data_IF_802207326744
#
_entry.id   IF_802207326744
#
_cell.length_a   1.000
_cell.length_b   1.000
_cell.length_c   1.000
_cell.angle_alpha   90.00
_cell.angle_beta   90.00
_cell.angle_gamma   90.00
#
_symmetry.space_group_name_H-M   'P 1'
#
loop_
_entity.id
_entity.type
_entity.pdbx_description
1 polymer ?
#
# COMPACT_ATOMS: atom_id res chain seq x y z
N UNK A 1 -0.38 4.33 1.36
CA UNK A 1 -0.91 5.08 0.31
C UNK A 1 0.11 4.91 -0.92
N UNK A 2 -0.36 4.47 -2.38
CA UNK A 2 -0.36 4.19 -3.55
C UNK A 2 -1.44 5.30 -4.45
N UNK A 3 -1.72 6.60 -3.58
CA UNK A 3 -2.53 7.25 -4.07
C UNK A 3 -1.78 8.90 -3.89
N UNK A 4 -1.74 10.20 -4.60
CA UNK A 4 -1.90 10.04 -6.29
C UNK A 4 -1.01 9.22 -6.91
N UNK A 5 -1.29 9.41 -8.04
CA UNK A 5 -0.87 8.53 -9.08
C UNK A 5 0.73 9.10 -9.55
N UNK A 6 0.89 10.43 -9.53
CA UNK A 6 2.27 10.98 -9.33
C UNK A 6 3.26 10.01 -8.13
N UNK A 7 2.79 9.83 -7.20
CA UNK A 7 3.79 9.55 -6.07
C UNK A 7 3.61 7.99 -6.56
N UNK A 8 3.00 7.21 -6.58
CA UNK A 8 2.68 5.95 -6.92
C UNK A 8 3.61 5.10 -8.33
N UNK A 9 3.98 6.27 -9.04
CA UNK A 9 4.92 6.17 -10.45
C UNK A 9 6.33 6.68 -10.14
N UNK A 10 6.27 7.62 -9.11
CA UNK A 10 8.04 7.59 -8.31
C UNK A 10 8.27 6.49 -7.69
N UNK A 11 7.39 5.77 -6.82
CA UNK A 11 7.71 5.35 -5.81
C UNK A 11 8.15 3.44 -6.97
N UNK A 12 6.89 3.11 -7.60
CA UNK A 12 7.64 2.25 -8.83
C UNK A 12 8.47 2.39 -9.24
N UNK A 13 9.12 3.61 -10.02
CA UNK A 13 10.37 3.92 -10.61
C UNK A 13 11.54 3.36 -9.51
N UNK A 14 11.61 4.01 -8.41
CA UNK A 14 12.33 4.01 -6.86
C UNK A 14 12.46 2.44 -7.22
N UNK A 15 11.05 1.78 -6.77
CA UNK A 15 11.90 0.28 -6.31
C UNK A 15 12.38 -0.43 -7.45
N UNK A 16 12.46 -0.07 -8.61
CA UNK A 16 12.83 -0.98 -9.78
C UNK A 16 14.39 -0.27 -9.91
N UNK A 17 14.97 0.71 -9.34
CA UNK A 17 16.05 0.49 -9.50
C UNK A 17 16.79 -0.06 -7.86
N UNK A 18 16.16 -0.81 -7.38
CA UNK A 18 16.68 -1.74 -6.12
C UNK A 18 17.02 -1.16 -4.94
N UNK A 19 16.93 0.24 -5.13
CA UNK A 19 17.77 0.81 -3.82
C UNK A 19 16.58 0.76 -2.42
N UNK A 20 15.55 0.38 -3.20
CA UNK A 20 14.51 -0.06 -1.34
C UNK A 20 13.64 -1.23 -2.11
N UNK A 21 13.17 -1.84 -1.07
CA UNK A 21 12.28 -3.13 -1.49
C UNK A 21 10.75 -2.61 -0.54
N UNK A 22 9.99 -2.26 -1.77
CA UNK A 22 8.86 -1.70 -1.86
C UNK A 22 8.10 -2.93 -1.73
N UNK A 23 7.22 -2.83 -0.57
CA UNK A 23 6.13 -4.03 -0.28
C UNK A 23 4.76 -2.95 -0.54
N UNK A 24 3.55 -3.81 -0.06
CA UNK A 24 2.00 -3.50 -0.45
C UNK A 24 1.56 -4.94 0.14
N UNK A 25 0.20 -4.80 0.60
CA UNK A 25 -1.18 -5.98 0.36
C UNK A 25 -2.02 -5.63 -0.53
N UNK A 26 -2.59 -6.75 -0.85
CA UNK A 26 -3.94 -6.40 -1.44
C UNK A 26 -4.88 -5.86 -0.93
N UNK A 27 -4.99 -5.40 0.15
CA UNK A 27 -5.77 -4.46 0.71
C UNK A 27 -5.40 -2.88 0.32
N UNK A 28 -4.29 -2.56 0.43
CA UNK A 28 -3.54 -1.36 -0.12
C UNK A 28 -3.75 -1.12 -1.28
N UNK A 29 -4.21 -2.37 -2.13
CA UNK A 29 -4.34 -2.43 -3.37
C UNK A 29 -5.77 -2.30 -3.92
N UNK A 30 -6.46 -2.46 -3.01
CA UNK A 30 -8.32 -2.31 -2.72
C UNK A 30 -8.46 -0.76 -2.72
N UNK A 31 -7.71 0.09 -1.76
CA UNK A 31 -7.73 1.39 -1.28
C UNK A 31 -7.61 2.12 -2.28
N UNK A 32 -6.90 2.09 -3.21
CA UNK A 32 -6.58 3.15 -4.19
C UNK A 32 -7.26 2.62 -5.55
N UNK A 33 -7.57 1.42 -5.33
CA UNK A 33 -8.07 1.61 -6.44
C UNK A 33 -9.64 1.55 -6.48
N UNK A 34 -10.16 1.78 -5.11
CA UNK A 34 -11.68 2.38 -4.92
C UNK A 34 -11.54 3.80 -5.21
N UNK A 35 -10.31 4.30 -4.78
CA UNK A 35 -10.21 5.97 -4.21
C UNK A 35 -9.55 6.82 -6.22
N UNK A 36 -8.96 6.03 -6.94
CA UNK A 36 -8.97 6.65 -8.05
C UNK A 36 -10.28 6.77 -9.07
N UNK A 37 -10.83 6.12 -8.77
CA UNK A 37 -12.61 6.76 -10.23
C UNK A 37 -13.06 7.82 -9.52
N UNK A 38 -12.78 8.42 -8.13
CA UNK A 38 -13.54 9.47 -7.84
C UNK A 38 -12.72 10.68 -8.30
N UNK A 39 -11.42 10.62 -9.04
CA UNK A 39 -10.68 11.53 -9.13
C UNK A 39 -10.18 11.63 -10.69
N UNK A 40 -10.31 10.27 -11.04
CA UNK A 40 -10.11 9.74 -12.59
C UNK A 40 -11.25 9.09 -12.87
N UNK A 41 -12.51 9.85 -13.10
CA UNK A 41 -13.62 8.38 -13.74
C UNK A 41 -13.81 7.93 -15.45
N UNK A 42 -12.59 8.32 -15.72
CA UNK A 42 -11.65 7.88 -17.74
C UNK A 42 -11.28 6.69 -17.19
N UNK A 43 -10.81 6.41 -15.87
CA UNK A 43 -10.49 5.17 -15.53
C UNK A 43 -11.17 3.95 -15.76
N UNK A 44 -10.73 2.97 -16.70
CA UNK A 44 -12.31 1.20 -16.38
C UNK A 44 -11.17 0.61 -15.06
N UNK A 45 -12.02 -0.13 -14.33
CA UNK A 45 -11.94 -1.39 -13.54
C UNK A 45 -10.99 -1.81 -14.20
N UNK A 46 -10.77 -2.38 -15.61
CA UNK A 46 -9.86 -3.47 -16.06
C UNK A 46 -8.55 -2.64 -16.27
N UNK A 47 -8.19 -1.27 -16.59
CA UNK A 47 -7.24 -0.65 -16.36
C UNK A 47 -6.48 -0.26 -15.41
N UNK A 48 -7.23 -0.46 -14.12
CA UNK A 48 -6.92 -0.27 -12.71
C UNK A 48 -6.12 -1.51 -12.02
N UNK A 49 -7.19 -2.83 -12.51
CA UNK A 49 -6.43 -3.82 -12.53
C UNK A 49 -5.40 -4.29 -13.35
N UNK A 50 -5.24 -3.92 -14.48
CA UNK A 50 -3.92 -4.37 -15.53
C UNK A 50 -2.61 -3.22 -14.46
N UNK A 51 -3.31 -2.37 -14.47
CA UNK A 51 -1.82 -1.76 -13.14
C UNK A 51 -1.76 -2.40 -12.11
N UNK A 52 -2.50 -2.75 -11.37
CA UNK A 52 -2.18 -3.66 -10.12
C UNK A 52 -1.05 -5.03 -10.35
N UNK A 53 -1.76 -5.89 -11.15
CA UNK A 53 -0.62 -6.69 -11.97
C UNK A 53 0.38 -6.59 -12.32
N UNK A 54 0.88 -5.47 -12.99
CA UNK A 54 2.03 -5.07 -13.76
C UNK A 54 2.57 -4.97 -12.04
N UNK A 55 2.35 -3.77 -11.08
CA UNK A 55 2.71 -3.57 -10.21
C UNK A 55 3.69 -5.17 -9.72
N UNK A 56 2.71 -6.15 -9.17
CA UNK A 56 2.92 -7.17 -8.86
C UNK A 56 3.79 -7.82 -9.58
N UNK A 57 3.62 -8.20 -10.68
CA UNK A 57 5.20 -8.78 -11.30
C UNK A 57 6.13 -8.10 -11.61
N UNK A 58 6.40 -7.03 -11.49
CA UNK A 58 7.43 -6.39 -11.71
C UNK A 58 8.58 -5.57 -10.43
N UNK A 59 8.12 -5.99 -9.28
CA UNK A 59 8.63 -5.60 -7.94
C UNK A 59 8.75 -7.41 -7.19
N UNK A 60 10.06 -7.63 -6.98
CA UNK A 60 10.45 -8.99 -6.33
C UNK A 60 9.75 -8.94 -4.75
N UNK A 61 8.85 -9.84 -4.80
CA UNK A 61 8.22 -10.05 -3.33
C UNK A 61 7.58 -9.00 -2.46
N UNK A 62 7.06 -8.18 -3.69
CA UNK A 62 5.86 -6.97 -3.31
C UNK A 62 5.24 -7.05 -2.31
N UNK A 63 3.70 -8.46 -2.66
CA UNK A 63 3.08 -8.27 -2.17
C UNK A 63 3.09 -9.40 -1.00
N UNK A 64 2.84 -8.77 0.55
CA UNK A 64 2.51 -9.02 1.19
C UNK A 64 1.49 -9.96 1.53
N UNK A 65 1.38 -11.09 2.34
CA UNK A 65 0.10 -11.89 2.71
C UNK A 65 0.41 -12.38 4.07
N UNK A 66 -0.77 -12.94 4.45
CA UNK A 66 -0.52 -13.81 5.85
C UNK A 66 -0.20 -12.77 6.96
N UNK A 67 -0.61 -11.38 7.09
CA UNK A 67 -0.80 -10.12 7.96
C UNK A 67 -2.15 -10.53 8.98
N UNK A 68 -3.35 -10.88 8.13
CA UNK A 68 -4.56 -11.15 8.50
C UNK A 68 -4.57 -11.79 10.43
N UNK A 69 -4.37 -12.10 10.84
CA UNK A 69 -4.17 -12.46 11.88
C UNK A 69 -3.74 -11.38 12.71
N UNK A 70 -2.82 -10.43 12.65
CA UNK A 70 -1.95 -9.45 13.54
C UNK A 70 -3.62 -8.12 13.24
N UNK A 71 -4.40 -7.81 12.62
CA UNK A 71 -5.42 -6.80 12.15
C UNK A 71 -5.97 -6.53 13.53
N UNK A 72 -6.69 -7.53 13.76
CA UNK A 72 -7.52 -7.54 15.30
C UNK A 72 -6.62 -7.38 16.85
N UNK A 73 -5.37 -7.69 16.62
CA UNK A 73 -4.63 -7.32 18.00
C UNK A 73 -3.84 -5.50 17.89
N UNK A 74 -4.21 -5.20 16.78
CA UNK A 74 -3.66 -3.90 16.64
C UNK A 74 -4.30 -2.76 17.00
N UNK A 75 -4.18 -1.66 17.94
CA UNK A 75 -4.80 -0.82 18.45
C UNK A 75 -4.02 0.55 17.89
N UNK A 76 -5.01 1.15 16.93
CA UNK A 76 -4.23 2.46 15.98
C UNK A 76 -5.59 3.43 16.17
N UNK A 77 -5.52 5.01 16.41
CA UNK A 77 -6.60 5.78 15.99
C UNK A 77 -7.79 5.44 15.43
N UNK A 78 -7.17 5.15 13.87
CA UNK A 78 -8.06 4.42 12.56
C UNK A 78 -8.27 2.98 12.25
N UNK A 79 -8.83 2.42 12.84
CA UNK A 79 -9.28 0.84 12.94
C UNK A 79 -8.59 0.18 11.27
N UNK A 80 -9.18 1.20 10.46
CA UNK A 80 -9.15 1.12 9.39
C UNK A 80 -7.34 0.87 8.45
N UNK A 81 -6.49 1.76 9.03
CA UNK A 81 -5.08 1.83 8.98
C UNK A 81 -4.52 0.33 9.58
N UNK A 82 -5.19 -0.31 10.48
CA UNK A 82 -4.61 -1.44 11.28
C UNK A 82 -4.35 -2.56 10.20
N UNK A 83 -4.43 -2.70 8.68
CA UNK A 83 -3.72 -3.60 8.21
C UNK A 83 -2.81 -2.94 7.58
N UNK A 84 -2.35 -1.76 7.42
CA UNK A 84 -0.91 -1.76 6.99
C UNK A 84 0.25 -1.98 7.90
N UNK A 85 -0.36 -1.43 9.31
CA UNK A 85 0.54 -1.62 10.19
C UNK A 85 0.68 -3.53 9.94
N UNK A 86 -0.47 -4.26 10.35
CA UNK A 86 -0.04 -5.08 10.47
C UNK A 86 1.04 -6.02 8.87
N UNK A 87 0.53 -5.02 8.11
CA UNK A 87 1.97 -5.89 6.86
C UNK A 87 3.15 -5.32 7.06
N UNK A 88 3.19 -4.67 7.86
CA UNK A 88 4.55 -4.28 7.95
C UNK A 88 5.54 -5.39 9.26
N UNK A 89 4.26 -4.95 10.22
CA UNK A 89 5.01 -6.11 10.98
C UNK A 89 4.88 -7.70 10.11
N UNK A 90 4.35 -8.20 9.69
CA UNK A 90 4.11 -9.17 8.75
C UNK A 90 5.45 -9.15 7.86
N UNK A 91 5.83 -8.27 7.21
CA UNK A 91 7.15 -8.04 6.23
C UNK A 91 8.33 -7.50 6.52
N UNK A 92 8.12 -6.84 8.01
CA UNK A 92 9.63 -6.33 8.60
C UNK A 92 10.10 -5.13 7.96
N UNK A 93 8.96 -4.37 7.55
CA UNK A 93 9.53 -3.11 6.73
C UNK A 93 9.63 -2.09 7.87
N UNK A 94 10.70 -1.57 7.69
CA UNK A 94 11.68 -0.50 8.36
C UNK A 94 10.62 0.90 7.92
N UNK A 95 9.81 1.19 7.58
CA UNK A 95 9.21 2.37 7.18
C UNK A 95 7.67 2.28 6.39
N UNK A 96 6.87 3.19 7.07
CA UNK A 96 5.39 3.05 6.37
C UNK A 96 5.53 4.67 5.40
N UNK A 97 5.20 4.70 4.18
CA UNK A 97 4.91 6.14 3.14
C UNK A 97 3.68 6.37 3.26
N UNK A 98 3.58 7.35 4.13
CA UNK A 98 1.90 7.87 3.93
C UNK A 98 1.89 9.51 4.49
N UNK A 99 1.11 10.07 3.84
CA UNK A 99 0.70 11.27 3.81
C UNK A 99 -0.16 12.09 5.21
N UNK A 100 -1.03 11.00 5.75
CA UNK A 100 -1.42 10.91 7.36
C UNK A 100 -0.48 10.47 8.32
N UNK A 101 0.06 11.19 9.20
CA UNK A 101 0.96 10.86 10.51
C UNK A 101 0.14 10.50 11.26
N UNK A 102 -0.87 11.27 12.11
CA UNK A 102 -1.97 10.87 12.58
C UNK A 102 -2.22 9.49 13.51
N UNK A 103 -2.21 9.03 12.34
CA UNK A 103 -2.72 7.63 12.23
C UNK A 103 -1.78 6.47 12.51
N UNK A 104 -0.64 6.85 13.01
CA UNK A 104 0.86 5.76 12.71
C UNK A 104 1.19 7.17 13.72
N UNK A 105 0.67 7.70 15.18
CA UNK A 105 1.44 8.06 16.42
C UNK A 105 2.85 7.09 16.40
N UNK A 106 3.54 7.84 17.05
CA UNK A 106 4.99 6.85 17.15
C UNK A 106 5.35 7.33 18.98
N UNK A 107 4.41 7.85 20.00
CA UNK A 107 4.32 8.25 20.98
C UNK A 107 2.59 7.53 21.50
N UNK A 108 2.41 6.59 22.26
CA UNK A 108 1.02 6.63 23.22
C UNK A 108 1.44 7.70 24.71
#
# INVERSE_FOLDING_TARGET
MLFPAPLRDLLMQLALTGQFRARWSSMIHDEWTRNVPKVRPDLTAEQLSRTRRLMDSNVLDALVTGFEPLIDALDLPDPDDRHVLAAVIRCGANAIVTHNLKDYPTTR
#
